data_IF_201874105332
#
_entry.id   IF_201874105332
#
_cell.length_a   1.000
_cell.length_b   1.000
_cell.length_c   1.000
_cell.angle_alpha   90.00
_cell.angle_beta   90.00
_cell.angle_gamma   90.00
#
_symmetry.space_group_name_H-M   'P 1'
#
loop_
_entity.id
_entity.type
_entity.pdbx_description
1 polymer ?
#
# COMPACT_ATOMS: atom_id res chain seq x y z
N UNK A 1 12.32 -7.51 -13.86
CA UNK A 1 11.51 -6.59 -13.50
C UNK A 1 9.91 -7.06 -13.73
N UNK A 2 9.10 -7.57 -12.99
CA UNK A 2 7.83 -8.32 -13.26
C UNK A 2 6.89 -7.08 -12.62
N UNK A 3 6.36 -6.75 -13.11
CA UNK A 3 5.08 -5.70 -13.06
C UNK A 3 4.07 -6.32 -12.57
N UNK A 4 3.66 -6.71 -11.01
CA UNK A 4 2.21 -6.76 -10.67
C UNK A 4 1.44 -6.01 -11.27
N UNK A 5 0.05 -6.44 -12.06
CA UNK A 5 -1.19 -5.34 -12.57
C UNK A 5 -2.20 -5.96 -11.36
N UNK A 6 -2.88 -4.60 -10.77
CA UNK A 6 -3.48 -4.81 -9.64
C UNK A 6 -4.97 -4.39 -10.74
N UNK A 7 -6.13 -5.07 -10.20
CA UNK A 7 -7.77 -4.83 -10.73
C UNK A 7 -8.52 -5.61 -9.69
N UNK A 8 -9.45 -4.13 -10.02
CA UNK A 8 -10.83 -4.09 -8.50
C UNK A 8 -11.41 -5.52 -8.71
N UNK A 9 -11.92 -6.02 -7.55
CA UNK A 9 -12.34 -7.29 -7.12
C UNK A 9 -11.34 -8.54 -6.72
N UNK A 10 -10.19 -7.84 -7.69
CA UNK A 10 -9.29 -8.99 -6.91
C UNK A 10 -8.09 -8.71 -5.95
N UNK A 11 -7.90 -10.02 -5.12
CA UNK A 11 -7.29 -9.82 -3.86
C UNK A 11 -5.88 -8.98 -3.73
N UNK A 12 -5.65 -8.14 -3.32
CA UNK A 12 -4.32 -7.29 -2.89
C UNK A 12 -2.93 -8.15 -3.21
N UNK A 13 -2.25 -8.16 -3.76
CA UNK A 13 -0.77 -8.59 -3.73
C UNK A 13 -0.29 -7.82 -2.56
N UNK A 14 0.48 -8.97 -1.64
CA UNK A 14 1.32 -9.04 -0.49
C UNK A 14 2.32 -7.27 -0.79
N UNK A 15 2.22 -6.75 0.47
CA UNK A 15 2.71 -5.24 0.73
C UNK A 15 3.04 -4.90 2.09
N UNK A 16 4.20 -5.30 1.77
CA UNK A 16 4.69 -5.01 3.64
C UNK A 16 5.82 -3.95 3.43
N UNK A 17 6.39 -2.92 3.83
CA UNK A 17 7.52 -2.25 3.91
C UNK A 17 7.93 -1.59 5.07
N UNK A 18 8.86 -0.15 5.53
CA UNK A 18 9.18 0.17 6.63
C UNK A 18 8.49 1.79 6.47
N UNK A 19 8.55 2.14 7.15
CA UNK A 19 7.58 3.45 7.55
C UNK A 19 8.37 4.12 8.27
N UNK A 20 7.36 5.20 8.20
CA UNK A 20 8.35 6.20 9.80
C UNK A 20 7.85 6.09 11.19
N UNK A 21 7.11 4.79 10.79
CA UNK A 21 6.48 4.42 12.68
C UNK A 21 7.25 3.18 12.68
N UNK A 22 7.98 2.39 11.88
CA UNK A 22 8.32 1.22 11.85
C UNK A 22 7.60 0.44 10.88
N UNK A 23 7.75 -0.79 10.59
CA UNK A 23 7.85 -2.07 9.66
C UNK A 23 6.26 -1.88 9.82
N UNK A 24 5.30 -2.18 7.99
CA UNK A 24 4.20 -2.89 8.15
C UNK A 24 3.88 -3.71 7.13
N UNK A 25 3.16 -4.77 7.26
CA UNK A 25 2.11 -5.33 6.66
C UNK A 25 0.99 -5.32 6.38
N UNK A 26 0.40 -5.10 5.26
CA UNK A 26 -1.33 -4.79 5.04
C UNK A 26 -2.10 -5.88 5.45
N UNK A 27 -1.40 -7.32 5.51
CA UNK A 27 -2.13 -8.29 5.64
C UNK A 27 -2.21 -8.08 7.26
N UNK A 28 -2.16 -7.34 7.99
CA UNK A 28 -2.11 -7.11 9.41
C UNK A 28 -4.44 -6.51 9.56
N UNK A 29 -4.02 -5.68 8.55
CA UNK A 29 -5.40 -4.87 8.56
C UNK A 29 -6.43 -5.88 8.05
N UNK A 30 -5.96 -6.98 7.41
CA UNK A 30 -7.45 -8.05 7.04
C UNK A 30 -8.61 -7.89 8.33
N UNK A 31 -10.00 -7.87 7.80
CA UNK A 31 -11.25 -7.99 8.58
C UNK A 31 -11.30 -5.97 9.02
N UNK A 32 -10.27 -5.21 9.00
CA UNK A 32 -10.58 -3.61 9.35
C UNK A 32 -11.40 -3.25 8.76
N UNK A 33 -12.06 -2.45 8.80
CA UNK A 33 -12.77 -1.17 7.79
C UNK A 33 -12.03 -0.84 7.17
N UNK A 34 -12.39 -0.25 5.66
CA UNK A 34 -11.95 0.03 4.44
C UNK A 34 -10.42 0.44 4.85
N UNK A 35 -9.46 -0.31 3.79
CA UNK A 35 -7.74 0.26 4.36
C UNK A 35 -7.46 1.07 2.34
N UNK A 36 -7.17 2.30 2.68
CA UNK A 36 -6.65 2.93 1.41
C UNK A 36 -5.21 3.31 1.89
N UNK A 37 -4.46 2.88 0.55
CA UNK A 37 -2.98 2.81 0.01
C UNK A 37 -2.94 3.92 -0.81
N UNK A 38 -2.13 4.82 -0.70
CA UNK A 38 -2.10 6.37 -1.77
C UNK A 38 -0.59 5.87 -2.18
N UNK A 39 0.24 6.83 -2.72
CA UNK A 39 1.23 7.42 -3.42
C UNK A 39 1.26 8.70 -3.54
N UNK A 40 2.18 9.49 -3.09
CA UNK A 40 2.31 10.50 -3.73
C UNK A 40 4.31 11.02 -4.76
N UNK A 41 4.11 11.97 -5.43
CA UNK A 41 5.74 11.68 -6.35
C UNK A 41 6.84 11.78 -5.16
N UNK A 42 6.50 12.99 -4.18
CA UNK A 42 7.64 13.38 -3.25
C UNK A 42 7.17 14.26 -2.38
N UNK A 43 8.27 14.27 -0.95
CA UNK A 43 7.53 15.17 -0.10
C UNK A 43 8.25 16.55 -0.77
N UNK A 44 7.12 17.65 -0.18
CA UNK A 44 7.63 19.34 -0.28
C UNK A 44 7.86 19.50 -1.73
N UNK A 45 6.82 19.07 -2.40
CA UNK A 45 6.89 19.49 -4.25
C UNK A 45 5.37 20.08 -3.83
N UNK A 46 4.66 21.53 -4.53
CA UNK A 46 3.50 22.10 -4.83
C UNK A 46 2.44 21.56 -5.35
N UNK A 47 2.65 20.25 -5.96
CA UNK A 47 1.83 19.94 -7.13
C UNK A 47 1.94 19.63 -8.20
#
# INVERSE_FOLDING_TARGET
MAYVRVREGEALPPVAGETQLGPIDLADFRGRQAVVLYFYPKDSTPG
#
